data_IF_514653045986
#
_entry.id   IF_514653045986
#
_cell.length_a   1.000
_cell.length_b   1.000
_cell.length_c   1.000
_cell.angle_alpha   90.00
_cell.angle_beta   90.00
_cell.angle_gamma   90.00
#
_symmetry.space_group_name_H-M   'P 1'
#
loop_
_entity.id
_entity.type
_entity.pdbx_description
1 polymer ?
#
# COMPACT_ATOMS: atom_id res chain seq x y z
N UNK A 1 -10.50 -26.36 3.56
CA UNK A 1 -10.18 -25.33 2.28
C UNK A 1 -10.35 -23.70 2.02
N UNK A 2 -9.20 -23.34 1.68
CA UNK A 2 -9.06 -21.70 1.23
C UNK A 2 -9.45 -21.45 0.02
N UNK A 3 -10.28 -19.88 -0.40
CA UNK A 3 -10.42 -19.02 -1.12
C UNK A 3 -10.17 -18.44 -0.68
N UNK A 4 -8.83 -17.44 -1.57
CA UNK A 4 -8.04 -16.02 -1.13
C UNK A 4 -8.24 -15.48 -2.87
N UNK A 5 -8.62 -14.29 -2.45
CA UNK A 5 -8.73 -13.39 -3.01
C UNK A 5 -8.40 -11.65 -2.72
N UNK A 6 -7.23 -11.78 -3.89
CA UNK A 6 -6.25 -10.83 -3.64
C UNK A 6 -6.32 -9.16 -4.46
N UNK A 7 -6.74 -8.41 -3.53
CA UNK A 7 -7.08 -7.19 -4.42
C UNK A 7 -6.28 -6.17 -4.72
N UNK A 8 -5.76 -5.90 -5.53
CA UNK A 8 -4.59 -4.62 -5.88
C UNK A 8 -5.10 -3.10 -5.91
N UNK A 9 -4.60 -2.42 -4.75
CA UNK A 9 -5.53 -1.36 -4.32
C UNK A 9 -4.44 -0.50 -4.42
N UNK A 10 -4.97 0.69 -4.89
CA UNK A 10 -4.31 2.48 -4.74
C UNK A 10 -3.49 2.63 -3.35
N UNK A 11 -4.70 2.40 -2.33
CA UNK A 11 -4.37 2.85 -1.09
C UNK A 11 -5.18 4.36 -0.82
N UNK A 12 -5.65 4.65 -1.78
CA UNK A 12 -5.63 6.32 -1.81
C UNK A 12 -7.65 6.67 -2.04
N UNK A 13 -8.10 7.53 -1.23
CA UNK A 13 -9.37 7.87 -1.48
C UNK A 13 -11.04 7.31 -1.23
N UNK A 14 -11.91 7.71 -0.76
CA UNK A 14 -13.14 6.70 -0.75
C UNK A 14 -13.49 6.41 -1.50
N UNK A 15 -13.57 6.72 -2.77
CA UNK A 15 -14.08 5.68 -4.00
C UNK A 15 -13.04 4.22 -4.48
N UNK A 16 -11.82 4.69 -4.46
CA UNK A 16 -11.29 3.25 -4.18
C UNK A 16 -11.50 1.79 -3.03
N UNK A 17 -11.81 2.72 -1.89
CA UNK A 17 -11.70 2.03 -0.61
C UNK A 17 -13.52 1.57 -0.97
N UNK A 18 -14.36 2.07 -1.24
CA UNK A 18 -15.95 1.50 -1.72
C UNK A 18 -15.72 0.31 -2.80
N UNK A 19 -14.61 0.01 -3.33
CA UNK A 19 -14.76 -1.36 -4.46
C UNK A 19 -14.50 -2.51 -3.60
N UNK A 20 -13.70 -2.30 -2.64
CA UNK A 20 -13.89 -3.31 -1.88
C UNK A 20 -15.03 -4.77 -0.94
N UNK A 21 -15.82 -2.99 -0.97
CA UNK A 21 -17.66 -3.54 -0.16
C UNK A 21 -18.00 -5.02 -0.50
N UNK A 22 -17.62 -5.27 -2.03
CA UNK A 22 -18.52 -6.54 -2.34
C UNK A 22 -17.39 -7.68 -1.88
N UNK A 23 -16.32 -7.17 -1.77
CA UNK A 23 -15.16 -8.37 -1.33
C UNK A 23 -15.07 -8.40 0.35
N UNK A 24 -15.32 -7.64 0.89
CA UNK A 24 -15.46 -7.09 2.74
C UNK A 24 -16.78 -8.19 3.12
N UNK A 25 -18.26 -7.57 1.63
CA UNK A 25 -19.22 -8.24 2.69
C UNK A 25 -19.36 -9.99 2.19
N UNK A 26 -18.56 -10.85 1.45
CA UNK A 26 -18.52 -11.91 0.96
C UNK A 26 -17.45 -12.57 1.95
N UNK A 27 -16.64 -12.31 2.26
CA UNK A 27 -15.11 -13.00 3.19
C UNK A 27 -15.82 -13.44 4.70
N UNK A 28 -14.46 -14.46 4.85
CA UNK A 28 -15.15 -14.92 6.49
C UNK A 28 -13.87 -13.86 7.01
N UNK A 29 -12.69 -13.62 6.45
CA UNK A 29 -11.71 -12.95 7.05
C UNK A 29 -11.33 -12.16 5.73
N UNK A 30 -10.88 -11.01 6.34
CA UNK A 30 -10.48 -9.92 5.48
C UNK A 30 -9.19 -9.56 6.26
N UNK A 31 -7.80 -9.39 4.98
CA UNK A 31 -6.47 -9.18 5.11
C UNK A 31 -5.65 -7.81 4.99
N UNK A 32 -6.23 -6.62 5.74
CA UNK A 32 -5.61 -5.80 5.11
C UNK A 32 -3.92 -5.51 4.95
N UNK A 33 -3.51 -5.40 4.35
CA UNK A 33 -1.84 -4.66 3.69
C UNK A 33 -1.36 -3.81 5.41
N UNK A 34 -0.13 -4.43 6.21
CA UNK A 34 0.42 -3.89 7.39
C UNK A 34 1.44 -3.94 7.54
N UNK A 35 2.11 -3.05 6.49
CA UNK A 35 3.78 -2.60 5.62
C UNK A 35 4.51 -3.00 7.08
N UNK A 36 5.44 -3.97 6.94
CA UNK A 36 6.49 -4.50 7.64
C UNK A 36 6.50 -4.67 9.35
N UNK A 37 4.81 -5.10 9.41
CA UNK A 37 4.68 -5.68 10.81
C UNK A 37 5.21 -6.44 11.59
N UNK A 38 5.31 -6.98 12.62
CA UNK A 38 6.02 -7.78 13.45
C UNK A 38 4.22 -8.63 14.02
N UNK A 39 5.04 -10.23 13.92
CA UNK A 39 3.74 -11.20 14.45
C UNK A 39 3.21 -10.38 15.63
N UNK A 40 3.48 -10.30 16.58
CA UNK A 40 3.31 -9.70 17.77
C UNK A 40 2.42 -8.19 17.80
N UNK A 41 2.65 -7.32 16.71
CA UNK A 41 1.78 -6.45 16.81
C UNK A 41 0.63 -6.51 15.95
N UNK A 42 1.14 -7.38 14.97
CA UNK A 42 -0.33 -8.08 14.06
C UNK A 42 -1.26 -8.82 14.52
N UNK A 43 -0.69 -9.56 15.58
CA UNK A 43 -2.07 -10.23 16.77
C UNK A 43 -2.11 -9.95 17.57
N UNK A 44 -1.88 -8.75 18.27
CA UNK A 44 -2.44 -7.46 18.93
C UNK A 44 -3.24 -6.77 18.49
N UNK A 45 -2.98 -6.28 17.14
CA UNK A 45 -3.83 -5.29 16.39
C UNK A 45 -5.67 -5.95 15.84
N UNK A 46 -5.38 -7.62 15.69
CA UNK A 46 -6.55 -8.20 15.05
C UNK A 46 -7.25 -8.83 16.35
N UNK A 47 -6.44 -8.91 17.88
CA UNK A 47 -7.36 -9.00 19.26
C UNK A 47 -7.85 -8.15 19.36
N UNK A 48 -7.38 -6.60 19.19
CA UNK A 48 -8.18 -5.48 19.34
C UNK A 48 -9.27 -5.33 18.54
N UNK A 49 -8.84 -5.28 17.17
CA UNK A 49 -10.38 -5.35 16.24
C UNK A 49 -11.34 -6.36 16.83
N UNK A 50 -11.47 -7.37 16.96
CA UNK A 50 -12.17 -8.21 17.32
C UNK A 50 -13.04 -8.10 18.73
N UNK A 51 -12.36 -7.47 20.06
CA UNK A 51 -13.22 -6.53 20.79
C UNK A 51 -14.18 -5.53 20.15
N UNK A 52 -13.16 -4.89 19.25
CA UNK A 52 -14.36 -3.98 18.93
C UNK A 52 -15.34 -4.18 17.72
N UNK A 53 -15.33 -5.18 17.30
CA UNK A 53 -16.66 -5.93 16.80
C UNK A 53 -17.73 -5.90 17.63
N UNK A 54 -17.64 -6.35 18.64
CA UNK A 54 -18.49 -6.42 19.52
C UNK A 54 -18.85 -5.18 20.09
N UNK A 55 -18.03 -4.11 19.91
CA UNK A 55 -18.95 -2.51 20.73
C UNK A 55 -18.27 -1.62 19.58
N UNK A 56 -19.48 -1.08 19.16
CA UNK A 56 -19.42 0.47 18.56
C UNK A 56 -18.15 1.34 18.86
N UNK A 57 -18.55 1.54 20.37
CA UNK A 57 -17.49 3.21 20.70
C UNK A 57 -16.24 2.14 20.85
N UNK A 58 -15.68 0.98 21.08
CA UNK A 58 -14.37 0.46 21.01
C UNK A 58 -13.74 0.41 19.74
N UNK A 59 -15.00 0.27 18.30
CA UNK A 59 -14.15 -0.21 17.20
C UNK A 59 -13.68 1.12 16.64
N UNK A 60 -14.73 2.65 17.25
CA UNK A 60 -13.70 3.67 16.70
C UNK A 60 -12.11 4.29 17.56
N UNK A 61 -11.91 3.76 18.82
CA UNK A 61 -10.91 3.76 19.41
C UNK A 61 -9.43 2.64 18.65
N UNK A 62 -9.83 1.84 18.73
CA UNK A 62 -9.21 0.62 18.12
C UNK A 62 -8.96 1.04 16.61
N UNK A 63 -10.20 1.55 16.10
CA UNK A 63 -10.03 1.78 14.60
C UNK A 63 -8.28 3.42 14.95
N UNK A 64 -8.78 4.18 15.59
CA UNK A 64 -7.58 5.20 15.95
C UNK A 64 -6.10 4.88 16.06
N UNK A 65 -5.80 3.49 16.64
CA UNK A 65 -5.11 3.40 17.32
C UNK A 65 -4.19 2.52 16.32
N UNK A 66 -4.96 1.32 15.00
CA UNK A 66 -4.81 1.35 14.05
C UNK A 66 -4.14 2.23 13.13
N UNK A 67 -4.69 3.26 13.00
CA UNK A 67 -4.42 4.55 12.13
C UNK A 67 -3.26 4.99 12.37
N UNK A 68 -2.77 5.16 13.69
CA UNK A 68 -1.44 5.65 14.09
C UNK A 68 -0.53 4.83 13.36
N UNK A 69 -0.01 3.49 13.88
CA UNK A 69 0.82 3.36 13.27
C UNK A 69 0.96 3.25 11.87
N UNK A 70 -0.31 3.58 10.89
CA UNK A 70 0.54 4.01 9.63
C UNK A 70 0.99 5.30 9.64
N UNK A 71 0.87 6.39 10.26
CA UNK A 71 1.67 7.79 10.30
C UNK A 71 1.64 8.38 9.04
N UNK A 72 0.11 8.20 8.01
CA UNK A 72 0.13 8.57 6.41
C UNK A 72 -0.31 10.00 6.87
N UNK A 73 0.46 11.03 6.15
CA UNK A 73 0.49 12.43 6.25
C UNK A 73 -0.18 12.73 5.03
N UNK A 74 -0.95 11.66 4.57
CA UNK A 74 -1.58 12.59 3.03
C UNK A 74 -2.91 12.17 3.76
N UNK A 75 -4.38 13.25 3.54
CA UNK A 75 -5.51 12.84 3.46
C UNK A 75 -6.30 11.74 2.93
N UNK A 76 -5.64 11.45 1.25
CA UNK A 76 -6.18 10.53 0.86
C UNK A 76 -6.26 9.27 1.15
N UNK A 77 -4.97 9.32 1.88
CA UNK A 77 -4.89 7.35 2.50
C UNK A 77 -5.91 7.04 3.60
N UNK A 78 -5.80 8.42 4.76
CA UNK A 78 -7.07 8.21 5.39
C UNK A 78 -8.10 8.11 5.33
N UNK A 79 -8.59 9.07 3.89
CA UNK A 79 -9.80 8.57 3.83
C UNK A 79 -10.39 6.98 3.34
N UNK A 80 -9.18 6.70 2.55
CA UNK A 80 -9.01 4.68 2.45
C UNK A 80 -9.23 4.34 3.02
N UNK A 81 -8.42 4.42 4.48
CA UNK A 81 -8.64 3.79 5.50
C UNK A 81 -9.66 3.76 6.42
N UNK A 82 -10.48 4.49 6.42
CA UNK A 82 -11.11 5.46 7.52
C UNK A 82 -12.76 4.41 6.61
N UNK A 83 -12.70 4.43 5.20
CA UNK A 83 -13.71 4.03 4.95
C UNK A 83 -13.74 2.20 4.43
N UNK A 84 -12.30 1.93 4.41
CA UNK A 84 -12.15 0.32 4.52
C UNK A 84 -12.94 -0.13 5.83
N UNK A 85 -11.92 0.70 7.14
CA UNK A 85 -12.18 0.00 8.45
C UNK A 85 -13.95 0.28 8.57
N UNK A 86 -14.81 1.03 8.11
CA UNK A 86 -16.57 1.35 7.97
C UNK A 86 -17.02 0.28 7.62
N UNK A 87 -16.45 -0.27 6.68
CA UNK A 87 -16.95 -1.38 5.46
C UNK A 87 -16.86 -2.72 6.46
N UNK A 88 -15.16 -3.02 6.88
CA UNK A 88 -15.22 -4.14 7.89
C UNK A 88 -15.94 -4.24 9.12
N UNK A 89 -16.07 -3.19 9.81
CA UNK A 89 -17.24 -3.11 11.00
C UNK A 89 -18.99 -3.04 10.29
N UNK A 90 -19.28 -2.59 9.41
CA UNK A 90 -20.92 -3.00 8.73
C UNK A 90 -21.02 -4.15 8.77
N UNK A 91 -20.05 -4.95 8.26
CA UNK A 91 -20.12 -6.42 7.86
C UNK A 91 -19.53 -7.21 8.99
N UNK A 92 -19.09 -6.46 10.23
CA UNK A 92 -18.44 -7.43 11.15
C UNK A 92 -17.63 -8.66 10.49
N UNK A 93 -16.48 -8.00 10.06
CA UNK A 93 -15.50 -9.14 9.05
C UNK A 93 -14.15 -9.08 10.67
N UNK A 94 -13.76 -10.33 10.92
CA UNK A 94 -12.68 -10.69 11.54
C UNK A 94 -11.21 -10.20 10.72
N UNK A 95 -10.16 -9.82 11.08
CA UNK A 95 -9.10 -9.15 10.30
C UNK A 95 -8.04 -10.24 10.83
N UNK A 96 -7.19 -10.63 9.68
CA UNK A 96 -6.24 -11.40 9.76
C UNK A 96 -4.46 -10.68 8.91
N UNK A 97 -3.84 -9.89 9.53
CA UNK A 97 -2.07 -10.00 8.63
C UNK A 97 -1.71 -10.70 8.20
N UNK A 98 -1.35 -10.51 7.12
CA UNK A 98 -0.78 -11.51 6.39
C UNK A 98 0.97 -11.36 6.48
N UNK A 99 1.52 -9.91 6.95
CA UNK A 99 2.67 -9.56 7.49
C UNK A 99 3.07 -10.09 8.88
N UNK A 100 3.61 -11.24 9.15
CA UNK A 100 3.97 -11.52 10.22
C UNK A 100 5.65 -11.53 10.64
N UNK A 101 6.60 -10.63 10.38
CA UNK A 101 7.57 -10.63 10.36
C UNK A 101 7.83 -11.24 11.80
N UNK A 102 9.41 -11.32 11.96
CA UNK A 102 9.83 -11.53 13.45
C UNK A 102 10.18 -9.48 13.73
N UNK A 103 10.02 -9.41 14.96
CA UNK A 103 10.17 -7.95 15.77
C UNK A 103 12.07 -7.11 14.80
N UNK A 104 12.82 -7.86 14.99
CA UNK A 104 14.26 -7.69 14.28
C UNK A 104 13.95 -7.18 12.83
N UNK A 105 13.44 -8.29 11.99
CA UNK A 105 12.96 -8.23 10.48
C UNK A 105 12.17 -7.00 10.43
N UNK A 106 11.06 -6.58 11.13
CA UNK A 106 9.91 -5.55 11.20
C UNK A 106 10.88 -4.12 11.48
N UNK A 107 12.03 -4.10 12.33
CA UNK A 107 12.51 -2.91 12.82
C UNK A 107 13.81 -2.73 11.64
N UNK A 108 14.47 -3.63 10.92
CA UNK A 108 14.88 -3.59 9.65
C UNK A 108 14.42 -2.97 8.39
N UNK A 109 13.06 -3.17 8.26
CA UNK A 109 12.15 -2.75 6.81
C UNK A 109 12.08 -1.54 7.28
N UNK A 110 11.39 -1.33 8.44
CA UNK A 110 10.85 0.40 8.93
C UNK A 110 12.27 1.00 8.53
N UNK A 111 13.47 0.81 8.87
CA UNK A 111 14.50 1.97 8.64
C UNK A 111 15.01 1.68 7.34
N UNK A 112 14.83 0.70 6.36
CA UNK A 112 14.51 0.51 5.16
C UNK A 112 13.91 1.61 4.33
N UNK A 113 12.50 1.33 4.57
CA UNK A 113 11.63 2.54 4.79
C UNK A 113 11.97 3.80 4.42
N UNK A 114 12.57 4.46 5.70
CA UNK A 114 12.67 5.64 6.13
C UNK A 114 13.84 6.22 5.44
N UNK A 115 14.74 4.89 5.38
CA UNK A 115 15.92 5.85 4.58
C UNK A 115 15.39 6.29 3.27
N UNK A 116 14.88 5.05 2.70
CA UNK A 116 13.87 5.44 0.95
C UNK A 116 13.47 6.55 0.84
N UNK A 117 12.53 6.88 2.02
CA UNK A 117 11.74 8.24 2.36
C UNK A 117 12.71 9.57 2.04
N UNK A 118 13.65 9.48 3.07
CA UNK A 118 15.01 10.35 2.98
C UNK A 118 15.39 10.59 1.46
N UNK A 119 15.97 9.21 0.91
CA UNK A 119 16.42 9.63 -0.11
C UNK A 119 15.53 10.39 -1.33
N UNK A 120 13.90 10.12 -1.05
CA UNK A 120 12.68 11.00 -1.85
C UNK A 120 12.70 12.10 -1.61
N UNK A 121 12.78 12.95 -0.52
CA UNK A 121 12.68 13.84 -0.22
C UNK A 121 13.98 14.46 -0.62
N UNK A 122 15.36 14.02 -0.44
CA UNK A 122 16.31 14.70 -0.86
C UNK A 122 15.87 15.27 -2.73
N UNK A 123 15.70 13.86 -3.04
CA UNK A 123 15.54 14.36 -4.65
C UNK A 123 14.13 15.15 -4.78
N UNK A 124 13.64 15.19 -4.44
CA UNK A 124 12.54 16.26 -4.44
C UNK A 124 12.54 17.74 -4.33
N UNK A 125 13.91 18.15 -3.83
CA UNK A 125 14.77 19.08 -3.07
C UNK A 125 15.60 19.66 -4.15
N UNK A 126 16.33 18.46 -5.26
CA UNK A 126 17.02 18.51 -6.60
C UNK A 126 15.95 18.92 -7.21
N UNK A 127 14.91 18.37 -7.52
CA UNK A 127 13.45 19.05 -8.55
C UNK A 127 13.56 20.36 -8.22
N UNK A 128 13.20 20.73 -7.12
CA UNK A 128 12.55 22.08 -6.81
C UNK A 128 13.74 23.01 -7.31
N UNK A 129 14.66 22.94 -6.80
CA UNK A 129 16.21 23.56 -7.50
C UNK A 129 16.49 23.75 -8.60
N UNK A 130 15.53 22.88 -10.19
CA UNK A 130 16.15 22.72 -11.26
C UNK A 130 17.44 21.59 -11.11
N UNK A 131 17.98 21.01 -10.37
CA UNK A 131 18.90 20.00 -10.56
C UNK A 131 17.95 18.74 -11.07
N UNK A 132 17.93 18.51 -11.94
CA UNK A 132 17.21 17.68 -12.75
C UNK A 132 17.62 16.16 -12.67
N UNK A 133 19.05 16.16 -13.08
CA UNK A 133 19.83 14.84 -13.54
C UNK A 133 19.76 14.38 -12.23
N UNK A 134 20.20 14.97 -10.97
CA UNK A 134 20.24 14.32 -9.69
C UNK A 134 18.56 14.16 -8.76
N UNK A 135 17.70 15.03 -9.26
CA UNK A 135 16.28 14.25 -8.89
C UNK A 135 16.19 12.94 -9.55
N UNK A 136 16.78 12.89 -10.78
CA UNK A 136 16.32 11.47 -11.20
C UNK A 136 16.97 10.49 -10.86
N UNK A 137 18.36 10.43 -10.62
CA UNK A 137 19.54 9.67 -10.29
C UNK A 137 18.89 9.12 -8.31
N UNK A 138 18.56 10.05 -7.62
CA UNK A 138 18.09 10.25 -6.55
C UNK A 138 16.90 9.22 -6.24
N UNK A 139 16.18 9.43 -7.24
CA UNK A 139 14.29 9.33 -6.94
C UNK A 139 14.54 7.70 -7.71
N UNK A 140 15.48 7.60 -8.86
CA UNK A 140 15.44 6.23 -9.26
C UNK A 140 15.77 5.01 -7.85
N UNK A 141 16.94 5.88 -7.28
CA UNK A 141 17.53 4.56 -6.41
C UNK A 141 16.24 4.63 -5.24
N UNK A 142 15.89 5.48 -4.86
CA UNK A 142 14.45 5.64 -3.75
C UNK A 142 13.32 4.09 -4.25
N UNK A 143 12.60 4.29 -5.71
CA UNK A 143 12.12 3.21 -6.42
C UNK A 143 12.65 2.25 -6.04
N UNK A 144 14.52 2.16 -6.73
CA UNK A 144 14.80 0.37 -6.40
C UNK A 144 14.90 -0.23 -4.93
N UNK A 145 15.19 0.72 -4.03
CA UNK A 145 15.02 0.49 -2.57
C UNK A 145 13.61 -0.14 -1.98
N UNK A 146 12.26 0.59 -2.79
CA UNK A 146 10.79 0.26 -2.39
C UNK A 146 10.70 -1.22 -2.79
N UNK A 147 11.14 -1.56 -4.33
CA UNK A 147 10.97 -2.08 -5.22
C UNK A 147 11.82 -3.64 -4.04
N UNK A 148 12.17 -3.42 -3.75
CA UNK A 148 13.29 -4.45 -3.28
C UNK A 148 12.38 -4.55 -1.74
N UNK A 149 12.26 -4.01 -0.95
CA UNK A 149 11.35 -3.82 0.09
C UNK A 149 9.83 -4.42 -0.15
N UNK A 150 9.53 -4.11 -1.47
CA UNK A 150 8.18 -4.89 -1.50
C UNK A 150 8.01 -6.73 -2.26
N UNK A 151 9.29 -7.08 -2.43
CA UNK A 151 9.72 -8.08 -2.94
C UNK A 151 10.14 -9.31 -1.59
N UNK A 152 10.62 -8.30 -1.02
CA UNK A 152 11.16 -9.47 0.12
C UNK A 152 9.96 -9.37 0.97
N UNK A 153 8.51 -8.18 0.75
CA UNK A 153 7.44 -8.62 1.49
C UNK A 153 6.28 -9.14 0.73
N UNK A 154 6.65 -9.70 -0.47
CA UNK A 154 5.79 -10.17 -1.43
C UNK A 154 6.24 -12.11 -1.27
N UNK A 155 7.44 -12.10 -0.76
CA UNK A 155 8.50 -13.35 -0.51
C UNK A 155 7.52 -13.89 0.61
N UNK A 156 7.47 -12.93 1.68
CA UNK A 156 6.77 -13.31 3.45
C UNK A 156 5.26 -13.56 3.14
N UNK A 157 4.72 -12.68 2.32
CA UNK A 157 3.02 -12.73 2.14
C UNK A 157 2.99 -14.19 1.47
N UNK A 158 3.31 -14.20 0.38
CA UNK A 158 3.98 -16.03 -0.20
C UNK A 158 3.95 -17.49 1.13
N UNK A 159 5.34 -16.94 1.51
CA UNK A 159 4.85 -17.72 2.42
C UNK A 159 3.73 -18.10 3.58
N UNK A 160 4.00 -16.84 4.68
CA UNK A 160 2.78 -17.14 5.42
C UNK A 160 1.12 -17.72 4.69
N UNK A 161 0.98 -17.22 3.65
CA UNK A 161 -0.43 -18.11 3.12
C UNK A 161 0.16 -19.10 2.66
N UNK A 162 0.85 -20.26 2.67
CA UNK A 162 0.96 -21.60 3.14
C UNK A 162 0.36 -22.06 4.50
N UNK A 163 0.32 -21.67 5.45
CA UNK A 163 -0.05 -22.10 6.69
C UNK A 163 -1.38 -21.42 7.17
N UNK A 164 -1.71 -20.41 6.58
CA UNK A 164 -2.59 -19.22 6.72
C UNK A 164 -4.28 -20.09 6.99
N UNK A 165 -4.63 -21.08 6.58
CA UNK A 165 -5.86 -21.80 6.75
C UNK A 165 -5.60 -22.33 7.95
N UNK A 166 -4.99 -23.07 8.31
CA UNK A 166 -4.64 -23.80 10.14
C UNK A 166 -4.39 -22.57 10.94
N UNK A 167 -3.95 -21.76 10.82
CA UNK A 167 -3.72 -20.74 11.47
C UNK A 167 -4.84 -19.63 11.76
N UNK A 168 -5.98 -19.50 10.82
CA UNK A 168 -7.06 -19.15 10.73
C UNK A 168 -7.96 -19.89 11.88
N UNK A 169 -8.00 -20.81 11.37
CA UNK A 169 -8.75 -21.97 12.36
C UNK A 169 -8.81 -22.31 13.35
N UNK A 170 -7.58 -21.79 13.81
CA UNK A 170 -6.90 -22.38 15.24
C UNK A 170 -7.18 -20.80 16.12
N UNK A 171 -7.29 -19.38 14.83
CA UNK A 171 -7.53 -18.05 15.49
C UNK A 171 -8.73 -18.06 15.93
N UNK A 172 -9.78 -18.53 15.25
CA UNK A 172 -11.43 -18.40 14.84
C UNK A 172 -11.86 -19.66 14.67
N UNK A 173 -12.32 -20.19 16.20
CA UNK A 173 -13.08 -21.55 16.40
C UNK A 173 -14.19 -21.51 15.62
N UNK A 174 -15.01 -20.40 15.22
CA UNK A 174 -16.26 -20.06 14.26
C UNK A 174 -15.98 -21.03 13.38
N UNK A 175 -14.53 -21.10 12.59
CA UNK A 175 -14.45 -21.49 11.01
C UNK A 175 -13.62 -22.61 11.43
N UNK A 176 -13.87 -23.53 12.55
CA UNK A 176 -12.91 -25.11 12.39
C UNK A 176 -13.34 -25.94 11.55
N UNK A 177 -14.56 -26.08 11.60
CA UNK A 177 -15.63 -27.11 10.66
C UNK A 177 -16.35 -26.20 9.18
N UNK A 178 -15.81 -25.09 9.45
CA UNK A 178 -15.95 -24.59 7.92
C UNK A 178 -15.52 -25.49 6.77
N UNK A 179 -16.17 -26.09 5.77
CA UNK A 179 -15.82 -26.48 4.21
C UNK A 179 -14.56 -25.42 3.57
N UNK A 180 -15.28 -24.41 3.44
CA UNK A 180 -14.53 -23.51 2.49
C UNK A 180 -14.83 -22.31 3.38
N UNK A 181 -13.44 -21.58 3.73
CA UNK A 181 -13.06 -20.42 4.85
C UNK A 181 -12.70 -19.58 2.80
N UNK A 182 -13.29 -18.42 3.32
CA UNK A 182 -13.23 -17.02 2.31
C UNK A 182 -12.16 -15.93 2.77
N UNK A 183 -11.19 -15.66 1.98
CA UNK A 183 -9.59 -14.87 2.66
C UNK A 183 -10.26 -13.53 1.28
N UNK A 184 -10.10 -12.52 2.26
CA UNK A 184 -10.16 -11.07 1.28
C UNK A 184 -9.23 -10.56 1.80
N UNK A 185 -7.82 -10.29 0.85
CA UNK A 185 -6.73 -9.88 0.87
C UNK A 185 -6.48 -8.30 -0.03
N UNK A 186 -6.03 -7.39 0.79
CA UNK A 186 -5.77 -5.92 -0.14
C UNK A 186 -4.70 -5.77 0.27
N UNK A 187 -3.73 -5.56 -1.41
CA UNK A 187 -2.28 -5.21 -0.88
C UNK A 187 -2.16 -4.13 -2.45
N UNK A 188 -1.41 -3.47 -1.64
CA UNK A 188 -0.68 -2.13 -3.15
C UNK A 188 -0.35 -2.63 -4.36
N UNK A 189 -0.89 -1.88 -5.06
CA UNK A 189 -0.72 -2.31 -6.48
C UNK A 189 0.82 -2.67 -6.92
N UNK A 190 1.97 -2.06 -6.24
CA UNK A 190 2.77 -2.62 -6.92
C UNK A 190 3.56 -4.10 -6.00
N UNK A 191 2.25 -4.70 -5.51
CA UNK A 191 2.79 -5.80 -4.88
C UNK A 191 2.44 -7.03 -6.15
N UNK A 192 3.95 -7.84 -6.19
CA UNK A 192 3.17 -9.22 -7.32
C UNK A 192 3.46 -10.66 -6.71
N UNK A 193 2.40 -11.01 -5.88
CA UNK A 193 2.32 -12.15 -5.35
C UNK A 193 2.12 -13.03 -6.53
N UNK A 194 3.04 -14.05 -6.31
CA UNK A 194 3.33 -15.42 -7.62
C UNK A 194 3.93 -16.51 -7.45
N UNK A 195 3.76 -17.46 -7.65
CA UNK A 195 4.34 -19.19 -7.43
C UNK A 195 3.63 -19.14 -6.14
N UNK A 196 2.24 -19.41 -5.80
CA UNK A 196 1.55 -20.22 -5.04
C UNK A 196 1.63 -21.89 -5.52
N UNK A 197 2.04 -22.65 -5.21
CA UNK A 197 1.22 -23.87 -5.92
C UNK A 197 0.88 -24.52 -4.86
N UNK A 198 -0.13 -24.60 -3.90
CA UNK A 198 -1.14 -24.76 -2.74
C UNK A 198 -2.58 -25.12 -2.59
N UNK A 199 -2.84 -25.67 -2.31
CA UNK A 199 -4.60 -26.69 -2.14
C UNK A 199 -5.47 -24.80 -2.01
N UNK A 200 -5.08 -24.00 -2.50
CA UNK A 200 -5.45 -22.69 -2.85
C UNK A 200 -6.17 -22.15 -3.78
N UNK A 201 -7.44 -21.89 -3.72
CA UNK A 201 -7.97 -21.25 -5.29
C UNK A 201 -7.54 -19.70 -4.98
N UNK A 202 -7.02 -19.04 -6.08
CA UNK A 202 -6.96 -17.85 -5.56
C UNK A 202 -7.16 -17.01 -6.80
N UNK A 203 -7.65 -15.66 -6.34
CA UNK A 203 -8.62 -14.92 -7.15
C UNK A 203 -7.33 -13.69 -7.40
N UNK A 204 -6.84 -12.98 -8.39
CA UNK A 204 -6.14 -11.88 -8.58
C UNK A 204 -7.45 -10.72 -9.43
N UNK A 205 -7.57 -9.80 -8.61
CA UNK A 205 -8.53 -8.70 -9.20
C UNK A 205 -7.83 -7.16 -8.81
N UNK A 206 -7.41 -6.28 -10.44
CA UNK A 206 -6.67 -5.55 -10.71
C UNK A 206 -8.12 -4.35 -10.10
N UNK A 207 -7.81 -3.62 -9.28
CA UNK A 207 -9.24 -2.34 -8.54
C UNK A 207 -8.80 -1.04 -9.26
N UNK A 208 -7.47 -0.90 -9.67
CA UNK A 208 -6.98 0.49 -9.79
C UNK A 208 -6.42 0.70 -11.40
N UNK A 209 -6.94 1.31 -12.12
CA UNK A 209 -6.18 1.71 -13.61
C UNK A 209 -4.46 1.99 -13.45
N UNK A 210 -4.01 1.58 -14.39
CA UNK A 210 -2.38 1.72 -14.38
C UNK A 210 -2.15 3.17 -14.04
N UNK A 211 -1.46 3.79 -13.07
CA UNK A 211 -1.02 5.01 -13.05
C UNK A 211 0.51 5.06 -13.28
N UNK A 212 1.12 6.19 -13.58
CA UNK A 212 2.97 6.83 -13.93
C UNK A 212 3.57 5.58 -12.38
N UNK A 213 3.16 5.42 -11.74
CA UNK A 213 3.69 5.22 -10.73
C UNK A 213 3.84 3.46 -10.77
N UNK A 214 3.25 2.88 -11.20
CA UNK A 214 2.76 1.87 -11.95
C UNK A 214 3.62 1.27 -13.03
N UNK A 215 3.53 1.89 -13.53
CA UNK A 215 4.68 2.13 -15.02
C UNK A 215 5.79 2.04 -14.44
N UNK A 216 6.29 2.85 -13.37
CA UNK A 216 8.02 2.60 -13.27
C UNK A 216 8.13 0.95 -12.70
N UNK A 217 6.93 0.54 -11.74
CA UNK A 217 7.59 -0.46 -10.77
C UNK A 217 7.66 -1.71 -11.93
N UNK A 218 6.62 -1.53 -13.01
CA UNK A 218 6.36 -2.31 -13.98
C UNK A 218 8.31 -2.68 -14.94
N UNK A 219 8.19 -1.69 -14.77
CA UNK A 219 9.58 -1.02 -15.78
C UNK A 219 10.77 -1.50 -15.26
N UNK A 220 10.68 -1.23 -13.54
CA UNK A 220 11.85 -1.73 -13.21
C UNK A 220 12.40 -3.25 -13.20
N UNK A 221 11.17 -4.19 -12.14
CA UNK A 221 11.05 -5.39 -12.78
C UNK A 221 11.92 -5.87 -14.30
N UNK A 222 10.97 -5.26 -15.18
CA UNK A 222 11.42 -5.47 -16.13
C UNK A 222 12.82 -5.14 -16.62
N UNK A 223 13.56 -5.30 -15.95
CA UNK A 223 14.91 -4.58 -15.90
C UNK A 223 15.54 -3.63 -16.80
N UNK A 224 14.41 -2.20 -16.69
CA UNK A 224 14.53 -0.78 -17.46
C UNK A 224 15.85 -0.09 -16.46
N UNK A 225 16.57 0.65 -17.32
CA UNK A 225 17.46 1.42 -16.42
C UNK A 225 17.09 2.81 -16.62
N UNK A 226 17.51 3.70 -15.49
CA UNK A 226 17.29 5.00 -15.00
C UNK A 226 16.90 5.89 -16.58
N UNK A 227 17.60 6.01 -17.18
CA UNK A 227 17.38 6.52 -18.66
C UNK A 227 16.27 6.00 -19.40
N UNK A 228 15.88 5.06 -19.29
CA UNK A 228 14.50 4.80 -20.16
C UNK A 228 13.15 4.90 -18.93
N UNK A 229 13.35 5.57 -17.89
CA UNK A 229 12.18 6.22 -17.39
C UNK A 229 11.94 7.83 -17.19
N UNK A 230 13.20 8.25 -17.65
CA UNK A 230 13.14 9.77 -16.99
C UNK A 230 12.24 10.48 -17.44
N UNK A 231 11.31 10.47 -18.18
CA UNK A 231 10.49 11.15 -18.55
C UNK A 231 9.27 10.95 -17.26
N UNK A 232 8.91 9.16 -16.94
CA UNK A 232 8.32 8.98 -16.03
C UNK A 232 8.62 9.07 -14.62
N UNK A 233 9.91 9.12 -14.36
CA UNK A 233 10.46 9.67 -13.33
C UNK A 233 9.94 11.02 -12.77
N UNK A 234 10.38 11.95 -13.83
CA UNK A 234 10.08 13.35 -13.66
C UNK A 234 9.14 13.67 -13.74
N UNK A 235 8.24 12.92 -14.24
CA UNK A 235 6.30 13.34 -13.94
C UNK A 235 6.26 13.12 -12.83
N UNK A 236 6.11 12.07 -12.36
CA UNK A 236 5.70 11.22 -10.94
C UNK A 236 6.16 12.19 -9.47
N UNK A 237 7.66 12.62 -9.77
CA UNK A 237 8.53 13.52 -8.35
C UNK A 237 7.48 14.97 -9.01
N UNK A 238 7.01 15.26 -10.22
CA UNK A 238 6.34 16.61 -10.23
C UNK A 238 5.27 16.12 -9.28
N UNK A 239 4.27 15.27 -9.90
CA UNK A 239 2.90 15.32 -9.23
C UNK A 239 3.16 14.58 -7.78
N UNK A 240 4.13 14.27 -7.26
CA UNK A 240 4.44 14.14 -5.65
C UNK A 240 4.31 15.45 -4.91
N UNK A 241 5.16 16.23 -5.70
CA UNK A 241 5.77 17.95 -4.72
C UNK A 241 4.09 18.59 -5.28
N UNK A 242 3.50 18.67 -6.11
CA UNK A 242 2.47 19.49 -6.45
C UNK A 242 1.16 18.64 -5.38
N UNK A 243 0.98 17.35 -5.05
CA UNK A 243 -0.04 16.68 -4.43
C UNK A 243 0.86 17.35 -3.12
N UNK A 244 2.02 17.07 -2.51
CA UNK A 244 2.39 17.73 -0.96
C UNK A 244 1.70 19.02 -0.86
N UNK A 245 1.65 20.00 -1.83
CA UNK A 245 1.20 21.48 -1.61
C UNK A 245 -0.30 21.71 -1.75
N UNK A 246 -1.06 20.32 -1.98
CA UNK A 246 -2.58 20.43 -1.51
C UNK A 246 -3.53 20.84 -2.86
N UNK A 247 -2.29 20.32 -3.74
CA UNK A 247 -2.76 20.45 -5.42
C UNK A 247 -3.21 19.18 -6.12
N UNK A 248 -4.47 19.22 -6.46
CA UNK A 248 -5.03 18.25 -7.69
C UNK A 248 -4.59 18.29 -9.31
N UNK A 249 -3.51 17.87 -9.71
CA UNK A 249 -3.30 17.91 -10.70
C UNK A 249 -3.39 16.78 -11.82
N UNK A 250 -3.77 16.93 -12.91
CA UNK A 250 -4.27 15.58 -13.84
C UNK A 250 -2.81 15.22 -14.51
N UNK A 251 -2.67 13.88 -13.94
CA UNK A 251 -1.27 13.21 -14.23
C UNK A 251 -1.18 12.99 -16.27
N UNK A 252 -2.60 13.43 -16.89
CA UNK A 252 -3.15 13.13 -18.21
C UNK A 252 -2.02 15.42 -18.50
N UNK A 253 -2.72 15.85 -18.10
CA UNK A 253 -2.21 17.25 -18.36
C UNK A 253 -0.61 17.24 -18.22
N UNK A 254 0.20 17.07 -16.92
CA UNK A 254 1.16 16.89 -16.91
C UNK A 254 2.17 16.24 -18.11
N UNK A 255 1.75 14.90 -18.64
CA UNK A 255 2.21 14.06 -19.04
C UNK A 255 2.42 14.54 -20.42
N UNK A 256 1.59 16.03 -20.97
CA UNK A 256 1.94 16.40 -22.23
C UNK A 256 2.76 17.67 -22.23
N UNK A 257 3.37 18.16 -21.36
CA UNK A 257 4.40 18.73 -21.23
C UNK A 257 5.97 18.46 -21.00
N UNK A 258 6.54 19.47 -21.82
CA UNK A 258 7.98 19.33 -21.70
C UNK A 258 8.73 19.25 -20.06
N UNK A 259 9.96 18.73 -20.41
CA UNK A 259 10.79 18.98 -18.84
C UNK A 259 10.60 20.41 -18.15
N UNK A 260 10.89 21.34 -19.19
CA UNK A 260 11.24 22.70 -19.19
C UNK A 260 9.63 23.32 -18.28
N UNK A 261 8.80 22.70 -19.03
CA UNK A 261 7.05 23.09 -18.71
C UNK A 261 7.06 22.36 -17.35
N UNK A 262 7.20 21.64 -16.91
CA UNK A 262 7.10 20.98 -15.53
C UNK A 262 7.88 21.95 -14.80
N UNK A 263 9.30 22.08 -14.93
CA UNK A 263 9.87 23.08 -13.70
C UNK A 263 9.70 24.14 -13.86
N UNK A 264 8.91 25.03 -14.52
CA UNK A 264 8.12 26.40 -14.78
C UNK A 264 7.24 26.27 -13.86
N UNK A 265 6.46 25.50 -14.54
CA UNK A 265 5.33 25.09 -13.51
C UNK A 265 5.36 24.83 -12.26
N UNK A 266 6.44 24.16 -11.71
CA UNK A 266 6.85 23.87 -10.07
C UNK A 266 7.12 25.34 -9.65
N UNK A 267 8.06 26.11 -10.12
CA UNK A 267 8.31 27.42 -9.77
C UNK A 267 7.33 28.90 -9.88
N UNK A 268 6.10 28.75 -10.78
CA UNK A 268 6.01 29.91 -10.70
C UNK A 268 4.43 29.55 -10.07
N UNK A 269 4.29 28.21 -9.08
CA UNK A 269 3.40 28.31 -7.93
C UNK A 269 3.84 28.54 -7.01
N UNK A 270 5.24 28.69 -6.42
CA UNK A 270 6.26 29.13 -5.01
C UNK A 270 5.34 30.74 -5.41
N UNK A 271 5.50 31.36 -6.19
CA UNK A 271 5.10 32.96 -6.56
C UNK A 271 3.81 33.28 -6.41
N UNK A 272 2.43 32.00 -5.97
CA UNK A 272 1.32 32.96 -5.87
C UNK A 272 0.89 32.88 -4.21
N UNK A 273 2.01 32.02 -3.81
CA UNK A 273 1.95 32.60 -2.30
C UNK A 273 2.48 33.55 -1.43
N UNK A 274 3.50 34.39 -2.19
CA UNK A 274 4.20 35.21 -1.64
C UNK A 274 3.28 36.20 -1.92
#
# INVERSE_FOLDING_TARGET
>A
MLEVYILSVLHSGINEAKKLEQYIERCDIYSPECAASSKDIAEADESMWEIALSNKAHAKNAYRLLLRDYQVNSIDVNEFINKKFELLQKYKKSLWYLERFSQEESKQLKRFYFDADKIAIVSHNCLKNGDINKFIELYFLSYEIYNKLNTIRDDHIRENLRSVEFDIRKRYPYLSDKEKIVLSIDIGYSHKISGINFPIIMHVHKLSDENIYEKIQNSLQDGKYMEDLRCELLLDGALDILRSRGRLVDEKYLAKMSESEIINYLHSEDLIKQ
#
